data_IF_695934207206
#
_entry.id   IF_695934207206
#
_cell.length_a   1.000
_cell.length_b   1.000
_cell.length_c   1.000
_cell.angle_alpha   90.00
_cell.angle_beta   90.00
_cell.angle_gamma   90.00
#
_symmetry.space_group_name_H-M   'P 1'
#
loop_
_entity.id
_entity.type
_entity.pdbx_description
1 polymer ?
#
# COMPACT_ATOMS: atom_id res chain seq x y z
N UNK A 1 16.05 -15.43 -23.99
CA UNK A 1 15.66 -14.26 -22.92
C UNK A 1 15.61 -14.56 -21.76
N UNK A 2 16.78 -13.49 -20.69
CA UNK A 2 16.71 -13.70 -19.47
C UNK A 2 15.60 -13.63 -18.91
N UNK A 3 14.95 -13.96 -17.92
CA UNK A 3 14.05 -14.01 -17.10
C UNK A 3 14.54 -12.47 -16.18
N UNK A 4 13.07 -12.09 -16.37
CA UNK A 4 13.64 -10.29 -15.21
C UNK A 4 13.11 -11.11 -14.24
N UNK A 5 14.32 -10.54 -13.16
CA UNK A 5 14.50 -11.44 -11.96
C UNK A 5 12.95 -10.23 -11.25
N UNK A 6 12.06 -11.26 -11.06
CA UNK A 6 10.44 -10.08 -10.55
C UNK A 6 11.10 -9.92 -9.17
N UNK A 7 11.85 -8.85 -8.79
CA UNK A 7 12.10 -8.15 -7.82
C UNK A 7 11.22 -7.58 -7.07
N UNK A 8 11.07 -7.95 -5.42
CA UNK A 8 10.98 -8.06 -4.39
C UNK A 8 9.98 -6.43 -3.93
N UNK A 9 9.01 -6.37 -3.83
CA UNK A 9 8.28 -5.23 -3.19
C UNK A 9 7.31 -4.68 -4.34
N UNK A 10 6.44 -5.37 -5.01
CA UNK A 10 5.76 -5.02 -5.96
C UNK A 10 4.29 -6.02 -5.79
N UNK A 11 3.32 -5.95 -6.65
CA UNK A 11 2.26 -6.48 -6.89
C UNK A 11 2.39 -7.35 -8.59
N UNK A 12 2.23 -8.20 -8.13
CA UNK A 12 1.95 -9.52 -9.75
C UNK A 12 1.33 -9.25 -10.18
N UNK A 13 1.06 -9.19 -11.62
CA UNK A 13 -0.31 -9.49 -12.18
C UNK A 13 0.25 -11.01 -13.38
N UNK A 14 -0.51 -12.04 -13.60
CA UNK A 14 -0.65 -13.37 -13.99
C UNK A 14 -1.98 -13.61 -14.98
N UNK A 15 -1.58 -14.19 -15.28
CA UNK A 15 -2.89 -15.25 -16.44
C UNK A 15 -3.72 -15.90 -15.05
N UNK A 16 -4.94 -16.61 -15.26
CA UNK A 16 -5.24 -17.39 -14.23
C UNK A 16 -4.33 -18.61 -14.18
N UNK A 17 -4.53 -19.46 -15.42
CA UNK A 17 -2.96 -19.90 -15.27
C UNK A 17 -1.31 -19.78 -14.98
N UNK A 18 -1.07 -18.99 -13.88
CA UNK A 18 0.02 -18.72 -13.84
C UNK A 18 1.06 -17.78 -14.98
N UNK A 19 0.50 -17.82 -16.19
CA UNK A 19 1.52 -17.38 -17.15
C UNK A 19 1.34 -15.80 -17.30
N UNK A 20 2.36 -15.20 -18.66
CA UNK A 20 2.04 -13.89 -18.66
C UNK A 20 2.44 -13.19 -17.30
N UNK A 21 3.65 -13.39 -16.75
CA UNK A 21 3.79 -12.83 -15.34
C UNK A 21 4.53 -11.37 -15.44
N UNK A 22 3.74 -10.12 -15.17
CA UNK A 22 4.36 -9.35 -14.96
C UNK A 22 4.08 -8.44 -13.38
N UNK A 23 5.40 -7.58 -13.32
CA UNK A 23 5.46 -6.51 -11.95
C UNK A 23 4.36 -5.39 -12.30
N UNK A 24 3.24 -5.22 -11.96
CA UNK A 24 2.11 -4.10 -12.13
C UNK A 24 2.58 -3.24 -11.57
N UNK A 25 3.10 -3.24 -10.48
CA UNK A 25 3.47 -2.26 -9.20
C UNK A 25 4.13 -2.12 -8.68
N UNK A 26 5.48 -1.68 -8.55
CA UNK A 26 7.05 -1.12 -7.54
C UNK A 26 7.04 -0.49 -6.44
N UNK A 27 7.65 -0.62 -5.75
CA UNK A 27 7.99 -0.06 -4.53
C UNK A 27 6.97 0.29 -3.48
N UNK A 28 6.74 -1.26 -2.89
CA UNK A 28 5.35 -1.55 -1.89
C UNK A 28 6.10 -2.82 -1.24
N UNK A 29 6.19 -1.70 0.12
CA UNK A 29 6.41 -2.61 1.15
C UNK A 29 5.77 -3.88 1.87
N UNK A 30 4.74 -3.87 2.04
CA UNK A 30 3.54 -4.87 2.81
C UNK A 30 2.33 -4.41 2.40
N UNK A 31 1.55 -4.74 1.10
CA UNK A 31 0.41 -5.07 0.65
C UNK A 31 -0.27 -6.25 0.85
N UNK A 32 -1.28 -5.74 1.76
CA UNK A 32 -2.23 -6.98 2.60
C UNK A 32 -3.65 -6.88 2.06
N UNK A 33 -4.16 -5.89 1.91
CA UNK A 33 -5.62 -5.40 1.33
C UNK A 33 -5.41 -5.04 -0.31
N UNK A 34 -6.28 -5.56 -0.78
CA UNK A 34 -5.91 -4.97 -2.65
C UNK A 34 -7.70 -5.18 -3.41
N UNK A 35 -8.18 -4.66 -3.75
CA UNK A 35 -9.47 -4.74 -4.58
C UNK A 35 -9.44 -3.62 -5.86
N UNK A 36 -10.53 -4.12 -6.66
CA UNK A 36 -10.78 -3.34 -8.02
C UNK A 36 -11.81 -2.50 -7.84
N UNK A 37 -11.47 -1.05 -8.22
CA UNK A 37 -12.80 0.37 -8.22
C UNK A 37 -13.52 -0.51 -9.54
N UNK A 38 -14.77 -0.83 -9.12
CA UNK A 38 -15.58 -1.29 -9.93
C UNK A 38 -16.26 -0.34 -11.13
N UNK A 39 -16.00 0.85 -10.90
CA UNK A 39 -16.54 2.46 -12.11
C UNK A 39 -15.15 2.64 -13.40
N UNK A 40 -13.81 2.22 -12.95
CA UNK A 40 -12.81 2.50 -13.65
C UNK A 40 -11.59 1.31 -13.64
N UNK A 41 -11.86 0.39 -13.17
CA UNK A 41 -10.91 -0.39 -13.03
C UNK A 41 -9.73 -0.83 -12.60
N UNK A 42 -9.53 0.63 -11.72
CA UNK A 42 -8.12 0.81 -10.89
C UNK A 42 -7.92 -0.10 -9.83
N UNK A 43 -6.59 -0.70 -9.65
CA UNK A 43 -6.53 -1.22 -8.56
C UNK A 43 -6.20 -0.35 -7.38
N UNK A 44 -6.68 -0.58 -6.53
CA UNK A 44 -5.97 -0.09 -4.83
C UNK A 44 -6.07 -1.15 -3.89
N UNK A 45 -4.80 -0.65 -2.75
CA UNK A 45 -4.16 -1.80 -1.99
C UNK A 45 -4.27 -0.68 -1.16
N UNK A 46 -3.73 -1.77 0.49
CA UNK A 46 -3.40 -1.40 1.54
C UNK A 46 -1.24 -1.60 1.37
N UNK A 47 -1.10 -0.81 1.87
CA UNK A 47 0.93 -0.61 2.09
C UNK A 47 0.86 -0.38 3.34
N UNK A 48 1.45 -1.77 4.14
CA UNK A 48 1.85 -1.29 5.62
C UNK A 48 3.40 -0.66 5.76
N UNK A 49 3.76 0.26 6.47
CA UNK A 49 4.96 1.02 6.40
C UNK A 49 6.14 0.02 7.27
N UNK A 50 7.13 1.16 7.34
CA UNK A 50 8.49 0.16 7.98
C UNK A 50 7.91 1.20 9.42
N UNK A 51 8.83 0.12 10.50
CA UNK A 51 9.18 0.24 11.83
C UNK A 51 10.21 1.42 12.51
N UNK A 52 10.58 1.46 13.40
CA UNK A 52 11.53 2.29 14.06
C UNK A 52 11.69 3.61 13.63
N UNK A 53 10.40 4.99 12.95
CA UNK A 53 10.79 5.73 12.76
C UNK A 53 9.83 6.98 14.05
N UNK A 54 10.09 6.45 14.95
CA UNK A 54 9.21 6.82 16.23
C UNK A 54 7.25 6.47 15.86
N UNK A 55 6.64 7.22 16.91
CA UNK A 55 5.50 6.95 17.07
C UNK A 55 4.31 7.01 16.57
N UNK A 56 4.49 8.40 15.11
CA UNK A 56 4.15 9.26 14.79
C UNK A 56 4.15 9.38 13.39
N UNK A 57 5.31 8.27 12.93
CA UNK A 57 5.62 8.24 11.19
C UNK A 57 6.19 6.54 11.18
N UNK A 58 6.36 5.88 10.32
CA UNK A 58 5.60 6.68 8.67
C UNK A 58 3.90 6.51 8.97
N UNK A 59 3.45 6.71 8.04
CA UNK A 59 1.72 6.74 7.88
C UNK A 59 1.67 5.45 7.12
N UNK A 60 0.42 4.40 7.55
CA UNK A 60 0.21 3.59 6.63
C UNK A 60 -0.70 4.33 5.48
N UNK A 61 -0.68 3.42 3.99
CA UNK A 61 -0.81 4.25 3.19
C UNK A 61 -2.24 3.11 1.98
N UNK A 62 -3.28 3.87 1.90
CA UNK A 62 -4.37 3.14 0.50
C UNK A 62 -3.93 3.70 -0.64
N UNK A 63 -3.53 3.37 -1.72
CA UNK A 63 -2.38 3.66 -2.88
C UNK A 63 -3.60 3.10 -4.05
N UNK A 64 -3.46 3.45 -4.85
CA UNK A 64 -4.15 3.18 -6.14
C UNK A 64 -3.31 3.09 -7.33
N UNK A 65 -3.23 2.29 -8.42
CA UNK A 65 -2.60 1.80 -9.20
C UNK A 65 -3.22 1.90 -11.04
N UNK A 66 -3.38 2.91 -11.45
CA UNK A 66 -4.12 2.80 -12.75
C UNK A 66 -4.08 2.00 -13.89
N UNK A 67 -2.35 1.78 -13.91
CA UNK A 67 -1.81 1.51 -15.18
C UNK A 67 -0.50 0.69 -14.84
N UNK A 68 0.09 -0.55 -15.17
CA UNK A 68 1.21 -0.99 -14.97
C UNK A 68 2.69 0.17 -14.91
N UNK A 69 2.98 -0.90 -14.26
CA UNK A 69 4.80 0.19 -13.92
C UNK A 69 4.87 1.50 -13.09
N UNK A 70 3.73 1.56 -12.17
CA UNK A 70 3.64 2.77 -11.37
C UNK A 70 4.66 2.18 -10.34
N UNK A 71 5.38 3.33 -9.91
CA UNK A 71 6.43 2.98 -8.83
C UNK A 71 5.71 4.12 -7.61
N UNK A 72 5.38 3.56 -6.03
CA UNK A 72 5.01 3.67 -5.10
C UNK A 72 6.09 3.91 -3.85
N UNK A 73 7.24 3.96 -4.23
CA UNK A 73 8.20 4.78 -3.48
C UNK A 73 9.52 4.02 -2.44
N UNK A 74 9.01 2.27 -2.19
CA UNK A 74 9.72 1.89 -1.26
C UNK A 74 11.14 1.47 -1.80
N UNK A 75 11.92 1.32 -1.54
CA UNK A 75 12.24 1.77 -0.05
C UNK A 75 12.85 2.74 0.39
N UNK A 76 13.13 3.82 -0.83
CA UNK A 76 12.96 5.35 -0.41
C UNK A 76 12.26 6.44 0.30
N UNK A 77 10.70 6.09 0.31
CA UNK A 77 9.89 6.77 0.96
C UNK A 77 9.45 5.12 2.16
N UNK A 78 9.08 5.21 3.40
CA UNK A 78 8.53 4.72 4.00
C UNK A 78 7.17 4.47 4.40
N UNK A 79 6.34 5.75 4.04
CA UNK A 79 5.23 6.09 4.10
C UNK A 79 4.67 7.35 3.43
N UNK A 80 3.47 8.09 2.98
CA UNK A 80 3.45 9.17 2.44
C UNK A 80 4.88 9.89 2.08
N UNK A 81 4.60 10.66 2.19
CA UNK A 81 6.81 11.58 1.74
C UNK A 81 7.82 11.36 2.74
N UNK A 82 7.18 10.51 3.78
CA UNK A 82 7.90 10.50 4.98
C UNK A 82 9.49 9.55 4.35
N UNK A 83 11.02 10.24 3.74
CA UNK A 83 12.09 9.30 3.90
C UNK A 83 12.34 8.28 4.73
N UNK A 84 12.42 7.16 3.84
CA UNK A 84 13.16 6.33 4.86
C UNK A 84 14.60 6.61 5.57
N UNK A 85 15.07 5.92 6.74
CA UNK A 85 16.45 6.62 6.95
C UNK A 85 17.63 6.41 6.56
N UNK A 86 17.76 4.58 6.08
CA UNK A 86 18.73 4.03 5.39
C UNK A 86 18.55 4.29 4.06
N UNK A 87 17.26 5.24 3.16
CA UNK A 87 17.77 5.82 1.56
C UNK A 87 17.75 7.19 1.91
N UNK A 88 17.91 8.02 3.05
CA UNK A 88 17.20 9.17 2.98
C UNK A 88 18.35 10.37 2.13
N UNK A 89 19.73 9.42 1.91
CA UNK A 89 20.61 10.36 1.32
C UNK A 89 20.74 9.74 -0.16
N UNK A 90 20.15 9.26 -0.19
CA UNK A 90 20.01 8.33 -1.51
C UNK A 90 18.96 9.24 -2.79
N UNK A 91 19.14 9.74 -3.81
CA UNK A 91 18.41 10.08 -4.74
C UNK A 91 17.23 9.27 -5.27
N UNK A 92 16.06 9.29 -4.88
CA UNK A 92 14.91 8.28 -5.55
C UNK A 92 14.82 8.32 -6.94
N UNK A 93 13.96 7.13 -7.40
CA UNK A 93 13.43 7.42 -8.88
C UNK A 93 12.81 8.38 -9.06
N UNK A 94 12.84 9.12 -10.24
CA UNK A 94 11.48 9.64 -10.72
C UNK A 94 10.25 9.08 -10.88
N UNK A 95 9.24 9.93 -11.18
CA UNK A 95 8.20 9.45 -11.19
C UNK A 95 7.49 8.63 -10.60
N UNK A 96 7.58 8.76 -9.12
CA UNK A 96 6.85 8.55 -8.19
C UNK A 96 5.31 8.58 -8.29
N UNK A 97 4.70 7.73 -7.56
CA UNK A 97 3.66 7.47 -7.58
C UNK A 97 3.13 7.68 -5.44
N UNK A 98 2.28 8.50 -4.90
CA UNK A 98 1.91 8.94 -3.54
C UNK A 98 0.86 8.68 -3.05
N UNK A 99 0.58 8.10 -1.96
CA UNK A 99 -0.79 7.36 -2.03
C UNK A 99 -2.23 8.75 -2.10
N UNK A 100 -3.15 7.82 -2.49
CA UNK A 100 -4.60 8.42 -1.91
C UNK A 100 -4.76 8.81 -1.06
N UNK A 101 -4.88 7.92 -0.26
CA UNK A 101 -4.64 8.62 1.53
C UNK A 101 -3.62 7.86 2.23
N UNK A 102 -3.25 8.70 3.59
CA UNK A 102 -2.31 8.33 4.66
C UNK A 102 -3.29 7.84 5.16
N UNK A 103 -3.05 6.95 6.33
CA UNK A 103 -3.30 6.34 7.69
C UNK A 103 -2.41 6.54 8.83
N UNK A 104 -3.01 6.37 9.99
CA UNK A 104 -2.65 6.09 11.64
C UNK A 104 -1.32 5.94 10.98
N UNK A 105 -0.47 5.93 11.66
CA UNK A 105 1.17 5.76 11.94
C UNK A 105 0.44 4.37 12.68
N UNK A 106 1.51 2.75 12.46
CA UNK A 106 1.55 2.43 12.95
C UNK A 106 -0.21 1.16 12.96
N UNK A 107 -0.91 1.73 12.07
CA UNK A 107 -2.20 1.48 12.39
C UNK A 107 -1.58 0.11 10.71
N UNK A 108 -1.48 -1.53 11.37
CA UNK A 108 -1.33 -2.09 10.67
C UNK A 108 -2.87 -1.97 9.44
N UNK A 109 -2.39 -1.55 7.75
CA UNK A 109 -3.62 -1.23 7.32
C UNK A 109 -3.72 -2.88 6.29
N UNK A 110 -5.01 -4.15 6.89
CA UNK A 110 -4.69 -5.06 6.21
C UNK A 110 -5.80 -5.31 5.26
N UNK A 111 -7.02 -5.90 5.47
CA UNK A 111 -7.92 -6.18 4.37
C UNK A 111 -8.88 -4.74 3.89
N UNK A 112 -9.12 -4.70 2.43
CA UNK A 112 -10.12 -3.44 2.02
C UNK A 112 -10.57 -4.10 0.92
N UNK A 113 -12.10 -3.23 0.92
CA UNK A 113 -12.51 -3.53 -0.18
C UNK A 113 -13.67 -2.54 -0.53
N UNK A 114 -13.95 -2.63 -1.78
CA UNK A 114 -15.08 -1.48 -2.17
C UNK A 114 -16.85 -1.71 -1.98
N UNK A 115 -17.33 -0.92 -1.09
CA UNK A 115 -18.65 -1.66 -1.07
C UNK A 115 -19.82 -1.30 -2.10
N UNK A 116 -20.12 -2.31 -2.73
CA UNK A 116 -21.03 -2.36 -3.56
C UNK A 116 -22.32 -2.69 -3.32
N UNK A 117 -22.58 -2.87 -2.19
CA UNK A 117 -23.81 -3.86 -1.53
C UNK A 117 -25.08 -2.50 -1.36
N UNK A 118 -26.02 -3.04 -0.87
CA UNK A 118 -27.60 -2.42 -0.55
C UNK A 118 -27.77 -2.17 0.31
N UNK A 119 -27.14 -3.03 1.53
CA UNK A 119 -27.57 -2.94 3.37
C UNK A 119 -27.24 -1.57 3.79
N UNK A 120 -26.03 -0.99 3.36
CA UNK A 120 -25.60 0.39 3.95
C UNK A 120 -26.52 1.85 2.96
N UNK A 121 -26.30 2.85 3.90
CA UNK A 121 -26.80 4.06 3.19
C UNK A 121 -25.96 3.93 1.75
N UNK A 122 -26.87 4.87 1.34
CA UNK A 122 -26.29 5.11 0.22
C UNK A 122 -24.80 5.81 -0.55
N UNK A 123 -24.58 6.49 0.54
CA UNK A 123 -23.37 7.62 0.62
C UNK A 123 -22.44 6.25 1.15
N UNK A 124 -22.58 5.37 1.14
CA UNK A 124 -20.96 4.43 1.55
C UNK A 124 -21.01 3.25 -0.15
N UNK A 125 -22.38 3.74 -0.47
CA UNK A 125 -21.66 2.90 -2.19
C UNK A 125 -20.74 3.18 -3.24
N UNK A 126 -19.62 2.24 -3.17
CA UNK A 126 -18.31 2.81 -4.02
C UNK A 126 -17.55 3.40 -3.51
N UNK A 127 -17.67 3.21 -1.74
CA UNK A 127 -16.63 4.00 -0.89
C UNK A 127 -16.26 2.66 -0.21
N UNK A 128 -14.69 2.79 -0.25
CA UNK A 128 -13.42 1.90 1.14
C UNK A 128 -13.51 1.63 2.36
N UNK A 129 -14.21 0.28 2.56
CA UNK A 129 -13.39 -0.11 3.63
C UNK A 129 -12.56 -0.91 3.80
N UNK A 130 -11.57 -0.16 5.01
CA UNK A 130 -10.30 -0.97 4.96
C UNK A 130 -10.61 -0.95 6.67
N UNK A 131 -9.81 -2.70 7.54
CA UNK A 131 -9.46 -3.74 8.07
C UNK A 131 -8.46 -2.79 8.74
N UNK A 132 -8.30 -2.17 10.45
CA UNK A 132 -7.22 -1.93 10.61
C UNK A 132 -6.82 -2.41 12.02
N UNK A 133 -5.56 -2.74 12.24
CA UNK A 133 -5.27 -3.54 13.74
C UNK A 133 -4.26 -2.88 14.32
N UNK A 134 -4.67 -1.41 15.21
CA UNK A 134 -4.22 -0.28 16.06
C UNK A 134 -3.24 -1.26 16.94
N UNK A 135 -2.02 -1.88 17.45
CA UNK A 135 -1.96 -1.83 18.43
C UNK A 135 -2.40 -0.61 19.30
N UNK A 136 -2.58 -0.63 20.70
CA UNK A 136 -2.56 -0.13 21.59
C UNK A 136 -0.77 0.59 22.34
N UNK A 137 -0.92 1.22 22.35
CA UNK A 137 0.75 1.84 22.86
C UNK A 137 1.30 1.22 24.26
N UNK A 138 1.71 0.55 24.41
CA UNK A 138 2.46 -0.46 25.84
C UNK A 138 2.45 0.77 26.50
N UNK A 139 1.24 0.62 27.68
CA UNK A 139 1.67 1.77 28.38
C UNK A 139 2.87 1.39 29.43
N UNK A 140 3.54 2.12 30.05
CA UNK A 140 4.89 1.57 30.64
C UNK A 140 4.34 0.78 31.63
N UNK A 141 4.96 -0.06 32.29
CA UNK A 141 4.38 -0.79 33.54
C UNK A 141 5.00 -0.01 34.15
N UNK A 142 4.47 0.60 35.43
CA UNK A 142 4.13 1.80 36.48
C UNK A 142 4.72 0.14 37.50
N UNK A 143 6.40 0.82 38.04
CA UNK A 143 7.02 0.00 38.83
C UNK A 143 6.65 0.72 40.30
#
# INVERSE_FOLDING_TARGET
>A
MKEKSLGLGGIIRMTREGKEREVFAWGIRNSVGMDFNAKDGALWFTDNQVDGMGDDQPPGEINRADKPGMNFGFPYFGGGKTRTNEYKDQTPPANLTFPQLEMDAHAADLGMTFYNGRMFPQKYRGGIFSALSKHAPMKPAIR
#
